data_IF_909822998629
#
_entry.id   IF_909822998629
#
_cell.length_a   1.000
_cell.length_b   1.000
_cell.length_c   1.000
_cell.angle_alpha   90.00
_cell.angle_beta   90.00
_cell.angle_gamma   90.00
#
_symmetry.space_group_name_H-M   'P 1'
#
loop_
_entity.id
_entity.type
_entity.pdbx_description
1 polymer ?
#
# COMPACT_ATOMS: atom_id res chain seq x y z
N UNK A 1 3.14 20.22 4.76
CA UNK A 1 2.41 19.23 5.52
C UNK A 1 2.54 18.39 4.11
N UNK A 2 3.38 17.07 4.70
CA UNK A 2 3.70 16.23 3.48
C UNK A 2 2.07 15.62 3.12
N UNK A 3 2.59 15.91 1.25
CA UNK A 3 1.24 15.44 0.30
C UNK A 3 1.77 13.96 -0.22
N UNK A 4 0.38 13.03 0.67
CA UNK A 4 0.11 11.74 0.69
C UNK A 4 0.39 11.49 -1.15
N UNK A 5 1.05 10.25 -1.40
CA UNK A 5 1.31 10.13 -2.43
C UNK A 5 0.61 8.91 -2.41
N UNK A 6 -0.22 8.46 -3.70
CA UNK A 6 -1.05 7.29 -3.72
C UNK A 6 0.01 6.38 -4.87
N UNK A 7 0.25 5.68 -4.46
CA UNK A 7 1.34 4.62 -5.20
C UNK A 7 0.45 3.39 -5.04
N UNK A 8 1.01 2.82 -6.27
CA UNK A 8 0.76 1.23 -6.22
C UNK A 8 1.76 0.35 -5.75
N UNK A 9 2.03 -0.62 -5.32
CA UNK A 9 2.99 -1.71 -4.59
C UNK A 9 4.10 -1.96 -5.36
N UNK A 10 3.93 -2.24 -6.76
CA UNK A 10 5.63 -2.52 -7.44
C UNK A 10 5.86 -0.53 -7.59
N UNK A 11 5.30 0.57 -7.47
CA UNK A 11 5.88 1.49 -7.07
C UNK A 11 6.59 1.94 -5.68
N UNK A 12 6.15 1.59 -4.85
CA UNK A 12 6.31 1.47 -3.64
C UNK A 12 7.82 0.31 -3.79
N UNK A 13 7.72 -0.55 -3.73
CA UNK A 13 8.95 -1.83 -4.20
C UNK A 13 10.16 -0.69 -4.95
N UNK A 14 9.99 -0.46 -6.04
CA UNK A 14 10.96 0.60 -6.83
C UNK A 14 11.19 1.67 -6.41
N UNK A 15 11.11 1.95 -5.00
CA UNK A 15 11.36 3.11 -4.35
C UNK A 15 12.73 2.82 -3.13
N UNK A 16 14.03 3.00 -4.19
CA UNK A 16 15.10 2.99 -3.16
C UNK A 16 15.68 4.38 -2.02
N UNK A 17 14.59 4.83 -1.80
CA UNK A 17 14.81 6.05 -0.70
C UNK A 17 15.16 5.36 0.38
N UNK A 18 16.55 6.65 1.24
CA UNK A 18 17.06 6.20 2.38
C UNK A 18 16.44 6.80 3.42
N UNK A 19 14.74 7.64 3.27
CA UNK A 19 14.21 8.24 3.88
C UNK A 19 12.84 7.82 3.85
N UNK A 20 12.23 7.67 5.09
CA UNK A 20 10.66 7.38 5.46
C UNK A 20 10.02 7.96 3.92
N UNK A 21 8.80 7.45 3.37
CA UNK A 21 7.59 8.53 3.09
C UNK A 21 6.68 8.06 3.45
N UNK A 22 5.28 9.34 3.47
CA UNK A 22 4.51 8.47 3.30
C UNK A 22 3.87 8.21 2.06
N UNK A 23 3.02 6.91 2.28
CA UNK A 23 2.13 6.42 1.47
C UNK A 23 0.47 6.14 1.73
N UNK A 24 0.14 6.29 0.25
CA UNK A 24 -1.23 5.52 0.31
C UNK A 24 -1.49 4.42 -0.51
N UNK A 25 -2.15 3.09 -0.55
CA UNK A 25 -1.92 2.05 -1.42
C UNK A 25 -3.62 1.48 -1.73
N UNK A 26 -3.85 0.63 -2.58
CA UNK A 26 -4.94 -0.64 -1.88
C UNK A 26 -4.10 -1.76 -2.49
N UNK A 27 -4.08 -2.91 -2.06
CA UNK A 27 -3.44 -4.19 -2.07
C UNK A 27 -4.39 -5.25 -1.72
N UNK A 28 -4.81 -6.03 -2.07
CA UNK A 28 -5.18 -7.38 -1.51
C UNK A 28 -3.85 -8.02 -0.28
N UNK A 29 -4.71 -8.24 0.73
CA UNK A 29 -4.20 -9.01 1.97
C UNK A 29 -4.18 -10.82 1.29
N UNK A 30 -2.52 -10.90 1.43
CA UNK A 30 -2.11 -12.46 0.78
C UNK A 30 -2.31 -13.24 2.20
N UNK A 31 -1.69 -13.05 3.12
CA UNK A 31 -1.17 -13.56 4.68
C UNK A 31 -0.99 -12.43 5.76
N UNK A 32 -1.82 -13.11 6.72
CA UNK A 32 -1.50 -11.84 8.07
C UNK A 32 -1.49 -12.84 9.47
N UNK A 33 -0.79 -12.11 10.11
CA UNK A 33 0.11 -13.33 11.16
C UNK A 33 -0.75 -12.26 12.32
N UNK A 34 -1.59 -12.80 12.64
CA UNK A 34 -1.93 -12.05 14.11
C UNK A 34 -0.99 -11.29 15.53
N UNK A 35 -0.23 -12.11 15.38
CA UNK A 35 0.94 -12.35 16.67
C UNK A 35 1.81 -11.31 16.46
N UNK A 36 2.09 -11.25 15.21
CA UNK A 36 3.45 -10.23 14.63
C UNK A 36 2.56 -8.83 14.19
N UNK A 37 1.18 -8.69 14.42
CA UNK A 37 0.76 -7.72 13.86
C UNK A 37 1.30 -7.31 12.08
N UNK A 38 1.80 -8.36 11.27
CA UNK A 38 2.34 -8.26 10.21
C UNK A 38 1.29 -8.76 9.19
N UNK A 39 1.63 -8.00 8.25
CA UNK A 39 1.10 -8.64 6.72
C UNK A 39 1.45 -8.73 5.86
N UNK A 40 1.26 -9.36 4.72
CA UNK A 40 1.59 -9.33 3.17
C UNK A 40 0.56 -8.91 2.19
N UNK A 41 0.79 -7.63 1.30
CA UNK A 41 -0.18 -7.18 0.75
C UNK A 41 0.78 -7.30 -0.83
N UNK A 42 -0.54 -8.04 -1.62
CA UNK A 42 -0.03 -8.04 -3.27
C UNK A 42 -0.84 -6.78 -4.02
N UNK A 43 -0.08 -6.91 -5.08
CA UNK A 43 -1.05 -6.48 -6.04
C UNK A 43 -1.91 -7.49 -6.96
N UNK A 44 -2.89 -7.21 -7.29
CA UNK A 44 -3.93 -7.71 -8.04
C UNK A 44 -3.57 -8.09 -9.62
N UNK A 45 -2.98 -7.67 -10.37
CA UNK A 45 -2.39 -7.36 -11.48
C UNK A 45 -1.57 -8.52 -11.51
N UNK A 46 -1.90 -9.32 -12.39
CA UNK A 46 -1.38 -11.01 -12.44
C UNK A 46 0.09 -10.75 -12.72
N UNK A 47 0.45 -9.67 -13.75
CA UNK A 47 2.16 -9.67 -14.65
C UNK A 47 2.44 -9.50 -13.61
N UNK A 48 2.75 -8.79 -12.08
CA UNK A 48 3.81 -8.83 -11.48
C UNK A 48 3.74 -9.08 -10.24
N UNK A 49 4.11 -10.09 -9.13
CA UNK A 49 4.15 -10.54 -8.25
C UNK A 49 4.91 -9.70 -7.07
N UNK A 50 4.33 -8.37 -7.39
CA UNK A 50 4.89 -7.37 -6.14
C UNK A 50 3.82 -7.38 -4.74
N UNK A 51 4.93 -7.71 -4.11
CA UNK A 51 4.01 -7.85 -2.81
C UNK A 51 4.79 -6.83 -1.61
N UNK A 52 4.25 -6.25 -0.84
CA UNK A 52 4.65 -5.41 0.17
C UNK A 52 4.73 -6.11 1.33
N UNK A 53 5.40 -6.04 2.63
CA UNK A 53 5.40 -5.71 4.12
C UNK A 53 4.56 -4.65 4.39
N UNK A 54 3.57 -4.92 5.89
CA UNK A 54 2.71 -4.16 6.43
C UNK A 54 2.72 -4.27 7.81
N UNK A 55 2.75 -3.47 8.74
CA UNK A 55 3.00 -3.52 9.88
C UNK A 55 1.57 -2.99 10.58
N UNK A 56 0.71 -3.80 10.72
CA UNK A 56 -0.50 -2.86 11.40
C UNK A 56 -0.90 -3.21 13.28
N UNK A 57 0.50 -3.04 13.72
CA UNK A 57 0.80 -2.53 15.25
C UNK A 57 -0.40 -1.53 15.54
N UNK A 58 -0.13 -0.21 14.78
CA UNK A 58 -0.74 1.29 15.06
C UNK A 58 -2.46 1.24 14.66
N UNK A 59 -3.09 -0.04 14.39
CA UNK A 59 -4.18 -0.70 13.80
C UNK A 59 -4.83 -0.51 14.74
N UNK A 60 -5.78 -0.10 15.33
CA UNK A 60 -6.98 -0.63 16.56
C UNK A 60 -8.00 -0.70 16.01
N UNK A 61 -9.01 -2.36 16.43
CA UNK A 61 -10.06 -3.23 15.97
C UNK A 61 -10.29 -3.37 14.98
N UNK A 62 -9.22 -3.81 13.78
CA UNK A 62 -9.18 -4.77 12.78
C UNK A 62 -9.32 -5.93 12.51
N UNK A 63 -10.28 -6.45 12.01
CA UNK A 63 -10.79 -7.64 11.63
C UNK A 63 -9.96 -7.70 10.06
N UNK A 64 -8.99 -8.22 9.48
CA UNK A 64 -8.54 -8.99 8.55
C UNK A 64 -8.69 -10.15 8.33
N UNK A 65 -9.41 -9.99 6.66
CA UNK A 65 -9.38 -11.20 5.81
C UNK A 65 -7.99 -11.55 5.08
N UNK A 66 -7.69 -12.56 5.09
CA UNK A 66 -6.87 -13.03 3.39
C UNK A 66 -7.83 -13.13 2.52
N UNK A 67 -7.21 -12.51 1.19
CA UNK A 67 -7.68 -12.23 0.06
C UNK A 67 -8.75 -11.33 0.14
N UNK A 68 -9.10 -10.06 1.12
CA UNK A 68 -9.66 -9.38 0.51
C UNK A 68 -8.91 -7.94 0.45
N UNK A 69 -9.62 -6.71 -0.07
CA UNK A 69 -8.44 -5.74 -0.62
C UNK A 69 -8.85 -4.14 1.16
N UNK A 70 -8.07 -3.84 0.85
CA UNK A 70 -7.41 -3.44 1.99
C UNK A 70 -6.73 -1.71 1.34
N UNK A 71 -7.24 -0.60 1.22
CA UNK A 71 -6.73 0.85 1.48
C UNK A 71 -6.21 0.76 2.26
N UNK A 72 -4.57 1.16 2.38
CA UNK A 72 -4.04 1.06 3.65
C UNK A 72 -3.05 2.79 3.25
N UNK A 73 -2.97 3.37 4.71
CA UNK A 73 -2.19 4.32 4.40
C UNK A 73 -1.03 4.17 5.46
N UNK A 74 0.04 4.78 5.60
CA UNK A 74 1.41 4.75 6.41
C UNK A 74 2.75 5.26 6.17
N UNK A 75 3.16 4.96 6.60
CA UNK A 75 4.88 5.35 6.48
C UNK A 75 5.60 4.16 6.08
N UNK A 76 6.19 4.12 5.04
CA UNK A 76 7.23 3.38 4.02
C UNK A 76 8.57 3.56 4.82
N UNK A 77 9.22 2.68 5.57
CA UNK A 77 10.76 2.40 6.32
C UNK A 77 11.19 1.68 4.89
N UNK A 78 12.37 2.06 4.60
CA UNK A 78 13.11 1.48 4.02
C UNK A 78 14.90 1.30 5.28
N UNK A 79 14.48 0.02 5.90
CA UNK A 79 15.27 0.03 6.49
C UNK A 79 17.10 -0.61 5.89
N UNK A 80 18.56 -0.22 5.80
CA UNK A 80 19.66 -0.02 5.24
C UNK A 80 19.35 -1.87 4.86
N UNK A 81 19.12 -2.83 5.61
CA UNK A 81 19.09 -4.24 5.58
C UNK A 81 17.61 -5.32 5.76
N UNK A 82 17.19 -4.38 5.62
CA UNK A 82 15.97 -5.23 5.55
C UNK A 82 14.52 -5.00 4.40
N UNK A 83 13.64 -5.93 4.25
CA UNK A 83 13.39 -5.60 3.45
C UNK A 83 11.89 -4.08 3.66
N UNK A 84 11.31 -3.67 2.48
CA UNK A 84 10.52 -2.70 2.84
C UNK A 84 9.27 -2.84 3.58
N UNK A 85 9.00 -1.92 4.71
CA UNK A 85 7.64 -2.03 5.54
C UNK A 85 7.40 -1.21 5.73
N UNK A 86 5.78 -1.06 5.42
CA UNK A 86 4.75 -0.12 5.49
C UNK A 86 3.86 -0.07 7.41
N UNK A 87 4.46 0.55 7.69
CA UNK A 87 3.94 1.18 9.14
C UNK A 87 2.37 1.99 9.21
N UNK A 88 1.14 0.65 8.72
CA UNK A 88 0.14 1.50 8.90
C UNK A 88 -0.99 2.27 9.77
N UNK A 89 -1.01 3.46 9.74
CA UNK A 89 -1.69 4.31 10.21
C UNK A 89 -3.49 4.55 10.33
N UNK A 90 -3.91 4.04 9.00
CA UNK A 90 -5.01 3.80 8.69
C UNK A 90 -5.40 2.67 7.78
N UNK A 91 -6.39 1.96 7.67
CA UNK A 91 -6.47 0.68 7.11
C UNK A 91 -7.94 0.67 6.63
N UNK A 92 -8.58 0.40 5.41
CA UNK A 92 -9.75 0.82 5.36
C UNK A 92 -10.49 -1.19 4.59
N UNK A 93 -11.18 -1.58 4.74
CA UNK A 93 -12.02 -3.24 3.63
C UNK A 93 -12.54 -2.38 2.62
N UNK A 94 -11.78 -2.14 1.22
CA UNK A 94 -12.55 -1.84 0.08
C UNK A 94 -12.45 -2.81 -0.85
N UNK A 95 -13.50 -4.08 -0.33
CA UNK A 95 -13.89 -5.26 -1.06
C UNK A 95 -15.28 -4.69 -1.97
N UNK A 96 -15.25 -5.16 -3.54
CA UNK A 96 -16.22 -4.32 -4.22
C UNK A 96 -15.59 -3.44 -5.21
N UNK A 97 -14.42 -2.80 -4.99
CA UNK A 97 -13.80 -1.58 -5.56
C UNK A 97 -13.61 -2.63 -6.56
N UNK A 98 -13.75 -1.68 -7.95
CA UNK A 98 -13.03 -1.95 -9.24
C UNK A 98 -11.72 -1.82 -9.36
N UNK A 99 -11.10 -2.78 -9.38
CA UNK A 99 -9.16 -2.60 -9.43
C UNK A 99 -8.68 -1.86 -10.98
N UNK A 100 -9.51 -2.38 -11.79
CA UNK A 100 -8.97 -1.53 -13.42
C UNK A 100 -9.26 -0.14 -13.27
N UNK A 101 -10.76 0.56 -12.76
CA UNK A 101 -11.32 1.44 -12.72
C UNK A 101 -10.25 2.37 -11.77
N UNK A 102 -10.23 1.85 -10.09
CA UNK A 102 -9.15 2.40 -9.74
C UNK A 102 -7.78 3.11 -9.88
N UNK A 103 -7.12 2.19 -10.46
CA UNK A 103 -5.92 1.98 -11.39
C UNK A 103 -6.01 2.92 -12.74
N UNK A 104 -7.06 3.72 -13.27
CA UNK A 104 -7.07 4.18 -14.67
C UNK A 104 -7.16 5.41 -13.30
N UNK A 105 -8.62 5.80 -12.71
CA UNK A 105 -8.44 7.29 -12.06
C UNK A 105 -7.09 8.28 -11.56
N UNK A 106 -6.44 6.61 -11.14
CA UNK A 106 -4.88 6.90 -10.51
C UNK A 106 -4.35 7.80 -11.63
N UNK A 107 -4.00 6.97 -12.91
CA UNK A 107 -3.63 7.45 -13.87
C UNK A 107 -3.60 9.07 -14.03
N UNK A 108 -5.07 8.91 -14.07
CA UNK A 108 -6.12 10.32 -14.79
C UNK A 108 -5.80 11.52 -14.10
N UNK A 109 -5.54 11.25 -12.38
CA UNK A 109 -5.31 12.23 -11.63
C UNK A 109 -3.83 12.83 -11.64
N UNK A 110 -3.09 11.74 -11.93
CA UNK A 110 -1.25 11.83 -11.82
C UNK A 110 -0.80 13.20 -13.27
N UNK A 111 -1.85 12.46 -14.51
CA UNK A 111 -1.71 13.21 -15.67
C UNK A 111 -1.89 14.59 -15.54
N UNK A 112 -3.28 14.92 -15.14
CA UNK A 112 -3.47 16.22 -14.82
C UNK A 112 -2.77 16.72 -14.01
N UNK A 113 -2.59 16.57 -13.07
CA UNK A 113 -1.11 16.87 -11.86
C UNK A 113 -0.17 17.43 -12.21
N UNK A 114 0.46 16.81 -13.72
CA UNK A 114 1.79 16.95 -14.12
C UNK A 114 1.58 17.74 -15.08
N UNK A 115 0.26 18.31 -15.77
CA UNK A 115 -0.04 19.10 -16.73
C UNK A 115 -0.10 20.41 -15.73
N UNK A 116 -0.31 20.91 -14.74
CA UNK A 116 -0.52 21.77 -14.21
C UNK A 116 0.93 22.33 -13.26
N UNK A 117 1.88 21.68 -13.30
CA UNK A 117 3.49 21.64 -12.82
C UNK A 117 4.26 22.32 -13.70
#
# INVERSE_FOLDING_TARGET
>A
MSRFRILFIDEINARNHFKSFTVRFIGKLRSYLPGAHMGIMVDSDQRRNSAVRVDFQNVVDISLKSGSYYQIVGEALCDHTGPLTVRATLVRNVDGVDMKMYRQAVRDRRAYLNELS
#
